data_IF_655225600792
#
_entry.id   IF_655225600792
#
_cell.length_a   1.000
_cell.length_b   1.000
_cell.length_c   1.000
_cell.angle_alpha   90.00
_cell.angle_beta   90.00
_cell.angle_gamma   90.00
#
_symmetry.space_group_name_H-M   'P 1'
#
loop_
_entity.id
_entity.type
_entity.pdbx_description
1 polymer ?
#
# COMPACT_ATOMS: atom_id res chain seq x y z
N UNK A 1 58.64 2.33 5.34
CA UNK A 1 58.25 2.44 4.02
C UNK A 1 57.91 1.00 3.16
N UNK A 2 56.61 0.84 2.14
CA UNK A 2 56.35 -0.27 1.18
C UNK A 2 55.49 -1.08 2.58
N UNK A 3 54.34 -1.44 2.32
CA UNK A 3 53.31 -1.59 1.05
C UNK A 3 51.79 -1.92 1.84
N UNK A 4 50.56 -0.59 1.90
CA UNK A 4 49.87 -1.14 2.12
C UNK A 4 48.86 -1.94 0.77
N UNK A 5 48.13 -2.99 0.37
CA UNK A 5 47.50 -3.14 -0.31
C UNK A 5 46.25 -4.49 0.03
N UNK A 6 45.24 -4.13 1.17
CA UNK A 6 44.35 -4.85 1.35
C UNK A 6 43.53 -4.75 0.02
N UNK A 7 43.22 -5.37 -1.07
CA UNK A 7 42.05 -5.25 -1.72
C UNK A 7 40.78 -5.28 -1.05
N UNK A 8 40.17 -4.60 -1.29
CA UNK A 8 38.53 -4.40 -0.86
C UNK A 8 38.00 -4.63 -2.18
N UNK A 9 37.57 -5.68 -2.42
CA UNK A 9 36.44 -5.86 -3.31
C UNK A 9 35.60 -5.00 -3.27
N UNK A 10 35.62 -4.06 -4.62
CA UNK A 10 34.43 -3.08 -4.46
C UNK A 10 32.80 -3.46 -4.33
N UNK A 11 32.07 -3.42 -3.11
CA UNK A 11 30.98 -3.55 -2.68
C UNK A 11 30.22 -3.64 -4.60
N UNK A 12 29.73 -5.00 -4.63
CA UNK A 12 28.90 -4.87 -6.23
C UNK A 12 27.94 -4.16 -6.45
N UNK A 13 27.99 -3.23 -7.11
CA UNK A 13 27.11 -2.00 -6.96
C UNK A 13 26.00 -2.58 -7.42
N UNK A 14 24.49 -2.55 -6.81
CA UNK A 14 23.17 -3.24 -7.12
C UNK A 14 22.75 -2.85 -8.37
N UNK A 15 22.83 -4.06 -9.28
CA UNK A 15 22.33 -3.97 -10.60
C UNK A 15 21.12 -2.84 -10.53
N UNK A 16 21.17 -1.96 -11.17
CA UNK A 16 19.96 -0.94 -11.57
C UNK A 16 19.53 -1.68 -12.28
N UNK A 17 18.73 -2.83 -12.55
CA UNK A 17 17.59 -3.42 -13.33
C UNK A 17 16.54 -2.60 -12.16
N UNK A 18 15.94 -2.02 -12.93
CA UNK A 18 14.39 -1.51 -12.42
C UNK A 18 13.85 -2.68 -12.64
N UNK A 19 13.23 -2.63 -10.57
CA UNK A 19 12.36 -4.13 -10.63
C UNK A 19 11.17 -3.66 -11.36
N UNK A 20 10.98 -5.46 -11.60
CA UNK A 20 10.05 -6.00 -12.57
C UNK A 20 8.88 -4.60 -12.55
N UNK A 21 7.94 -4.83 -13.12
CA UNK A 21 6.69 -3.40 -13.29
C UNK A 21 5.57 -4.53 -11.95
N UNK A 22 5.08 -5.90 -12.31
CA UNK A 22 4.86 -6.94 -11.70
C UNK A 22 5.02 -6.40 -9.64
N UNK A 23 6.41 -5.93 -9.37
CA UNK A 23 6.89 -6.26 -7.94
C UNK A 23 6.31 -4.69 -7.74
N UNK A 24 6.75 -3.43 -8.68
CA UNK A 24 6.54 -2.41 -8.74
C UNK A 24 4.65 -2.16 -7.99
N UNK A 25 4.17 -2.73 -8.80
CA UNK A 25 2.67 -2.95 -9.22
C UNK A 25 2.32 -3.57 -7.42
N UNK A 26 2.93 -4.97 -6.99
CA UNK A 26 2.43 -5.46 -5.50
C UNK A 26 2.72 -4.46 -4.67
N UNK A 27 3.88 -3.43 -4.93
CA UNK A 27 4.72 -2.64 -3.52
C UNK A 27 3.32 -1.06 -3.73
N UNK A 28 2.99 -0.84 -4.76
CA UNK A 28 2.06 0.30 -4.84
C UNK A 28 0.92 -0.11 -4.16
N UNK A 29 0.54 -1.64 -4.19
CA UNK A 29 -0.85 -1.73 -4.35
C UNK A 29 -0.63 -2.16 -2.35
N UNK A 30 0.51 -2.49 -1.75
CA UNK A 30 0.92 -2.38 -0.12
C UNK A 30 0.81 -0.93 0.34
N UNK A 31 1.92 -0.11 -0.29
CA UNK A 31 1.62 1.55 -0.03
C UNK A 31 -0.16 1.84 0.10
N UNK A 32 -1.10 1.71 -1.05
CA UNK A 32 -2.30 1.92 -0.84
C UNK A 32 -3.20 1.43 0.42
N UNK A 33 -2.83 0.34 0.57
CA UNK A 33 -3.21 -0.67 2.03
C UNK A 33 -2.54 0.48 3.02
N UNK A 34 -1.56 0.72 3.09
CA UNK A 34 -0.61 0.96 4.29
C UNK A 34 -1.80 2.36 4.51
N UNK A 35 -1.81 3.43 3.44
CA UNK A 35 -2.36 4.44 3.86
C UNK A 35 -3.56 4.74 4.38
N UNK A 36 -5.26 3.52 3.39
CA UNK A 36 -5.95 3.32 4.07
C UNK A 36 -5.63 2.35 5.40
N UNK A 37 -4.94 1.75 6.15
CA UNK A 37 -4.88 1.40 7.22
C UNK A 37 -4.28 2.73 8.22
N UNK A 38 -3.87 3.32 7.97
CA UNK A 38 -3.56 5.06 8.25
C UNK A 38 -4.44 5.75 9.19
N UNK A 39 -5.48 5.66 7.69
CA UNK A 39 -6.78 6.66 8.04
C UNK A 39 -7.70 5.84 9.15
N UNK A 40 -7.63 4.57 8.73
CA UNK A 40 -8.77 4.01 9.60
C UNK A 40 -8.07 3.95 10.90
N UNK A 41 -7.15 4.15 11.37
CA UNK A 41 -6.42 4.06 12.65
C UNK A 41 -6.63 5.28 13.41
N UNK A 42 -7.48 6.65 12.71
CA UNK A 42 -7.17 7.95 12.76
C UNK A 42 -8.78 7.98 13.03
N UNK A 43 -9.78 6.73 12.82
CA UNK A 43 -11.17 7.35 12.67
C UNK A 43 -11.78 7.13 14.03
N UNK A 44 -12.18 8.30 14.31
CA UNK A 44 -13.24 8.40 15.64
C UNK A 44 -14.15 7.78 15.57
N UNK A 45 -14.69 6.65 16.67
CA UNK A 45 -15.82 6.03 16.90
C UNK A 45 -17.02 6.64 16.34
N UNK A 46 -17.31 7.70 16.98
CA UNK A 46 -17.94 8.84 16.13
C UNK A 46 -18.42 9.19 14.71
N UNK A 47 -17.27 9.10 14.31
CA UNK A 47 -17.33 9.11 12.81
C UNK A 47 -17.37 7.34 12.41
N UNK A 48 -17.21 6.51 12.73
CA UNK A 48 -17.37 5.44 12.22
C UNK A 48 -19.27 5.26 12.31
N UNK A 49 -19.44 5.50 13.29
CA UNK A 49 -21.70 5.53 13.58
C UNK A 49 -21.81 6.63 11.97
N UNK A 50 -21.31 8.12 12.02
CA UNK A 50 -22.03 8.87 11.21
C UNK A 50 -21.63 7.93 9.43
N UNK A 51 -20.59 7.73 9.24
CA UNK A 51 -20.16 6.46 8.35
C UNK A 51 -21.10 5.19 7.62
N UNK A 52 -21.52 4.92 8.61
CA UNK A 52 -22.57 3.65 9.33
C UNK A 52 -24.00 4.09 8.16
N UNK A 53 -24.40 5.18 9.15
CA UNK A 53 -25.59 5.71 8.96
C UNK A 53 -25.86 6.33 7.10
N UNK A 54 -24.14 7.20 7.03
CA UNK A 54 -24.47 7.58 5.49
C UNK A 54 -24.77 6.15 4.40
N UNK A 55 -23.98 5.16 4.73
CA UNK A 55 -23.80 3.76 4.18
C UNK A 55 -25.33 3.58 3.78
N UNK A 56 -26.00 2.82 5.28
CA UNK A 56 -27.47 2.72 4.60
C UNK A 56 -28.25 2.90 4.13
N UNK A 57 -28.35 4.85 4.21
CA UNK A 57 -29.06 5.77 3.07
C UNK A 57 -28.87 5.74 2.19
N UNK A 58 -27.72 5.74 1.78
CA UNK A 58 -27.26 6.00 0.09
C UNK A 58 -27.76 3.88 -0.23
N UNK A 59 -27.76 3.10 0.26
CA UNK A 59 -28.28 1.67 0.07
C UNK A 59 -29.70 1.75 0.09
N UNK A 60 -30.21 2.44 0.72
CA UNK A 60 -31.69 2.35 1.35
C UNK A 60 -32.40 1.27 1.90
N UNK A 61 -31.17 0.82 2.67
CA UNK A 61 -31.48 -0.33 3.75
C UNK A 61 -32.05 0.68 5.00
N UNK A 62 -32.68 -0.21 5.35
CA UNK A 62 -33.06 0.26 7.20
C UNK A 62 -31.75 -0.67 8.39
N UNK A 63 -31.64 1.03 9.33
CA UNK A 63 -30.72 1.25 9.84
C UNK A 63 -30.16 -0.37 10.97
N UNK A 64 -29.12 -0.72 10.93
CA UNK A 64 -29.12 -2.12 11.63
C UNK A 64 -28.91 -3.61 10.67
N UNK A 65 -29.33 -3.07 9.52
CA UNK A 65 -29.54 -4.44 8.44
C UNK A 65 -28.31 -4.96 7.76
N UNK A 66 -27.38 -3.60 7.61
CA UNK A 66 -25.85 -4.06 7.25
C UNK A 66 -25.06 -4.99 8.47
N UNK A 67 -24.77 -6.05 7.81
CA UNK A 67 -23.49 -6.75 8.74
C UNK A 67 -22.49 -6.32 8.86
N UNK A 68 -21.13 -6.68 9.36
CA UNK A 68 -20.21 -6.21 9.44
C UNK A 68 -19.42 -5.62 8.05
N UNK A 69 -19.70 -6.93 7.41
CA UNK A 69 -18.38 -6.74 6.54
C UNK A 69 -18.99 -6.36 5.17
N UNK A 70 -20.41 -5.92 4.83
CA UNK A 70 -20.60 -4.95 4.27
C UNK A 70 -20.28 -3.35 4.66
N UNK A 71 -20.90 -2.84 5.69
CA UNK A 71 -20.33 -2.26 6.58
C UNK A 71 -18.90 -1.85 6.66
N UNK A 72 -17.69 -2.38 6.55
CA UNK A 72 -16.42 -2.81 5.96
C UNK A 72 -15.97 -2.16 5.08
N UNK A 73 -16.36 -2.98 4.01
CA UNK A 73 -16.58 -2.73 2.82
C UNK A 73 -16.65 -1.38 1.91
N UNK A 74 -17.85 -1.06 2.20
CA UNK A 74 -18.80 0.51 2.15
C UNK A 74 -17.70 1.53 2.78
N UNK A 75 -17.87 1.20 3.73
CA UNK A 75 -16.26 1.87 4.34
C UNK A 75 -15.07 2.39 4.19
N UNK A 76 -14.10 1.24 3.30
CA UNK A 76 -13.14 1.28 3.00
C UNK A 76 -12.97 1.83 1.27
N UNK A 77 -14.53 1.89 0.49
CA UNK A 77 -14.98 2.24 -0.36
C UNK A 77 -14.85 4.02 -0.28
N UNK A 78 -15.46 4.94 0.54
CA UNK A 78 -15.16 5.96 1.16
C UNK A 78 -14.49 6.77 1.59
N UNK A 79 -13.44 5.64 1.97
CA UNK A 79 -12.47 6.07 2.70
C UNK A 79 -11.23 6.19 1.67
N UNK A 80 -11.19 5.38 0.40
CA UNK A 80 -10.23 5.66 -0.84
C UNK A 80 -11.07 7.07 -1.43
N UNK A 81 -12.29 6.92 -1.39
CA UNK A 81 -12.66 7.87 -2.32
C UNK A 81 -12.08 9.43 -1.73
N UNK A 82 -12.10 9.58 -0.56
CA UNK A 82 -11.46 10.66 0.49
C UNK A 82 -9.66 10.82 0.25
N UNK A 83 -9.15 9.42 0.15
CA UNK A 83 -7.82 9.27 -0.35
C UNK A 83 -7.67 9.81 -1.36
N UNK A 84 -6.42 10.93 -1.24
CA UNK A 84 -5.85 11.91 -2.76
C UNK A 84 -4.43 10.82 -3.03
N UNK A 85 -4.88 9.17 -2.85
CA UNK A 85 -4.01 7.88 -3.83
C UNK A 85 -3.74 8.63 -5.06
N UNK A 86 -2.09 8.70 -4.96
CA UNK A 86 -1.78 9.15 -6.45
C UNK A 86 -2.14 8.19 -7.63
N UNK A 87 -2.18 8.24 -8.99
CA UNK A 87 -2.09 7.14 -9.90
C UNK A 87 -0.65 6.37 -10.04
N UNK A 88 -1.24 5.00 -10.42
CA UNK A 88 0.13 3.98 -10.30
C UNK A 88 1.48 4.60 -10.96
N UNK A 89 1.07 5.47 -12.41
CA UNK A 89 2.60 5.70 -13.19
C UNK A 89 2.83 6.95 -12.20
N UNK A 90 2.31 7.81 -11.85
CA UNK A 90 2.74 8.90 -10.62
C UNK A 90 3.54 8.42 -9.92
N UNK A 91 3.46 7.16 -9.18
CA UNK A 91 3.59 7.10 -7.66
C UNK A 91 4.79 5.83 -7.97
N UNK A 92 5.01 4.96 -9.49
CA UNK A 92 6.15 4.48 -9.43
C UNK A 92 7.06 5.03 -10.09
N UNK A 93 6.66 6.41 -10.67
CA UNK A 93 8.48 7.26 -11.60
C UNK A 93 9.18 7.47 -10.34
N UNK A 94 8.14 8.12 -9.24
CA UNK A 94 8.59 8.95 -8.04
C UNK A 94 9.49 7.68 -7.28
N UNK A 95 8.74 6.61 -7.16
CA UNK A 95 9.14 5.36 -6.39
C UNK A 95 10.50 4.93 -6.44
N UNK A 96 10.20 4.59 -7.49
CA UNK A 96 11.94 4.36 -8.88
C UNK A 96 12.76 5.15 -8.50
N UNK A 97 12.55 6.64 -8.24
CA UNK A 97 13.57 7.86 -8.32
C UNK A 97 13.88 7.53 -6.50
N UNK A 98 13.04 7.79 -5.80
CA UNK A 98 13.32 8.14 -4.49
C UNK A 98 13.14 7.11 -3.54
N UNK A 99 13.46 5.89 -3.53
CA UNK A 99 12.39 4.80 -2.56
C UNK A 99 12.66 4.62 -1.32
N UNK A 100 13.03 5.80 -0.59
CA UNK A 100 13.76 5.51 0.60
C UNK A 100 12.87 6.22 1.15
N UNK A 101 12.28 6.67 0.46
CA UNK A 101 10.56 8.09 1.42
C UNK A 101 9.49 6.80 0.85
N UNK A 102 9.73 6.31 0.38
CA UNK A 102 8.22 5.05 0.34
C UNK A 102 8.70 3.79 1.49
N UNK A 103 9.88 3.16 1.43
CA UNK A 103 9.86 2.04 1.90
C UNK A 103 9.57 2.04 3.28
N UNK A 104 9.46 2.72 3.91
CA UNK A 104 9.22 3.13 5.34
C UNK A 104 7.47 2.83 5.86
N UNK A 105 6.79 2.82 4.36
CA UNK A 105 5.17 2.93 4.76
C UNK A 105 5.04 1.60 4.26
N UNK A 106 5.64 0.81 3.29
CA UNK A 106 5.40 -0.61 3.11
C UNK A 106 5.33 -1.76 4.37
N UNK A 107 4.01 -2.43 4.18
CA UNK A 107 3.79 -3.01 5.41
C UNK A 107 4.02 -4.49 5.08
N UNK A 108 4.71 -5.22 3.69
CA UNK A 108 5.33 -6.26 3.52
C UNK A 108 4.61 -6.81 2.72
N UNK A 109 3.08 -6.68 2.62
CA UNK A 109 1.81 -7.63 2.01
C UNK A 109 2.77 -7.58 0.48
N UNK A 110 3.59 -6.79 -0.01
CA UNK A 110 3.78 -7.23 -1.77
C UNK A 110 4.84 -8.59 -2.31
N UNK A 111 5.67 -9.30 -0.47
CA UNK A 111 6.30 -10.26 -0.87
C UNK A 111 5.16 -11.29 -1.26
N UNK A 112 4.26 -11.47 -0.14
CA UNK A 112 3.24 -12.35 -0.69
C UNK A 112 2.52 -12.87 -1.62
N UNK A 113 2.08 -11.62 -2.25
CA UNK A 113 1.79 -11.04 -4.04
C UNK A 113 2.30 -11.85 -4.65
N UNK A 114 3.58 -11.56 -5.21
CA UNK A 114 4.94 -12.25 -5.73
C UNK A 114 4.60 -13.84 -5.13
N UNK A 115 4.94 -14.21 -4.48
CA UNK A 115 5.16 -15.59 -4.09
C UNK A 115 4.24 -16.80 -4.61
N UNK A 116 3.13 -15.88 -4.19
CA UNK A 116 1.52 -16.70 -4.50
C UNK A 116 1.68 -16.81 -6.11
N UNK A 117 1.35 -15.56 -7.09
CA UNK A 117 1.93 -15.81 -8.38
C UNK A 117 2.42 -16.52 -9.17
N UNK A 118 4.23 -17.43 -8.28
CA UNK A 118 5.01 -18.20 -8.80
C UNK A 118 4.52 -19.92 -8.75
N UNK A 119 3.79 -20.07 -7.61
CA UNK A 119 3.18 -21.14 -7.70
C UNK A 119 1.99 -21.65 -8.20
N UNK A 120 1.70 -20.99 -9.56
CA UNK A 120 0.38 -21.21 -10.15
C UNK A 120 0.78 -21.06 -11.66
N UNK A 121 1.88 -21.33 -12.27
CA UNK A 121 2.70 -21.06 -13.04
C UNK A 121 3.00 -22.73 -13.53
#
# INVERSE_FOLDING_TARGET
MVRRSGKGEPPKSRESGSEPEEVIRAKYLDYCSARLCDVFMELEEERVFELARAVEKKAGVTHGALNFRDLAGMLVEQLLGDLALPEFEAWAEDYQRNPEQYDPYLLGLWKTGIESGATSG
#
